data_IF_323652358134
#
_entry.id   IF_323652358134
#
_cell.length_a   1.000
_cell.length_b   1.000
_cell.length_c   1.000
_cell.angle_alpha   90.00
_cell.angle_beta   90.00
_cell.angle_gamma   90.00
#
_symmetry.space_group_name_H-M   'P 1'
#
loop_
_entity.id
_entity.type
_entity.pdbx_description
1 polymer ?
#
# COMPACT_ATOMS: atom_id res chain seq x y z
N UNK A 1 10.38 17.32 16.57
CA UNK A 1 10.09 15.97 15.42
C UNK A 1 11.85 16.17 14.92
N UNK A 2 12.68 14.62 14.53
CA UNK A 2 13.66 14.55 13.67
C UNK A 2 13.03 14.59 12.51
N UNK A 3 13.99 15.44 11.45
CA UNK A 3 13.49 15.28 10.48
C UNK A 3 14.28 13.85 9.79
N UNK A 4 13.67 12.85 9.03
CA UNK A 4 14.03 11.69 8.56
C UNK A 4 15.44 11.53 7.61
N UNK A 5 16.69 11.15 7.55
CA UNK A 5 17.73 11.22 6.99
C UNK A 5 17.22 10.86 5.60
N UNK A 6 17.73 11.64 4.60
CA UNK A 6 17.80 11.76 3.06
C UNK A 6 17.74 9.98 2.36
N UNK A 7 18.09 9.24 2.92
CA UNK A 7 18.06 7.86 2.39
C UNK A 7 17.76 6.41 3.15
N UNK A 8 16.46 6.74 3.92
CA UNK A 8 15.41 5.42 4.11
C UNK A 8 14.23 5.36 3.32
N UNK A 9 14.53 4.24 2.81
CA UNK A 9 13.30 3.99 2.19
C UNK A 9 12.40 3.33 2.88
N UNK A 10 10.94 3.14 2.34
CA UNK A 10 9.74 3.11 2.72
C UNK A 10 9.30 1.95 2.05
N UNK A 11 9.12 1.02 3.24
CA UNK A 11 8.30 -0.36 2.42
C UNK A 11 6.92 -0.62 3.38
N UNK A 12 5.74 -1.06 2.15
CA UNK A 12 4.38 -1.39 2.95
C UNK A 12 4.23 -2.76 3.67
N UNK A 13 4.20 -3.35 4.30
CA UNK A 13 3.86 -4.68 4.44
C UNK A 13 2.22 -4.59 4.69
N UNK A 14 1.74 -5.07 3.57
CA UNK A 14 0.22 -4.93 3.26
C UNK A 14 -0.24 -5.99 3.56
N UNK A 15 -1.40 -6.21 4.82
CA UNK A 15 -1.87 -7.77 5.01
C UNK A 15 -3.48 -7.72 4.53
N UNK A 16 -3.95 -8.45 3.40
CA UNK A 16 -4.97 -9.12 3.24
C UNK A 16 -6.13 -10.22 3.69
N UNK A 17 -7.39 -10.07 4.14
CA UNK A 17 -7.67 -11.62 3.85
C UNK A 17 -9.24 -11.63 3.36
N UNK A 18 -9.26 -12.57 3.38
CA UNK A 18 -11.04 -13.09 2.48
C UNK A 18 -12.29 -11.79 2.77
N UNK A 19 -12.37 -11.40 4.19
CA UNK A 19 -12.87 -11.05 5.58
C UNK A 19 -13.08 -9.39 5.31
N UNK A 20 -11.93 -8.72 4.95
CA UNK A 20 -11.66 -7.33 5.35
C UNK A 20 -11.31 -6.82 3.85
N UNK A 21 -11.62 -7.86 2.67
CA UNK A 21 -10.99 -7.96 1.55
C UNK A 21 -12.33 -6.72 0.98
N UNK A 22 -12.87 -5.70 1.05
CA UNK A 22 -13.09 -4.84 0.13
C UNK A 22 -12.74 -4.17 -0.56
N UNK A 23 -12.27 -4.85 -1.79
CA UNK A 23 -11.43 -4.49 -2.91
C UNK A 23 -11.05 -2.99 -2.81
N UNK A 24 -12.28 -1.91 -3.40
CA UNK A 24 -11.71 -0.93 -3.74
C UNK A 24 -11.01 0.23 -2.42
N UNK A 25 -11.38 -0.19 -1.14
CA UNK A 25 -10.52 0.44 0.16
C UNK A 25 -9.11 -0.06 -0.15
N UNK A 26 -9.02 -1.83 -0.55
CA UNK A 26 -7.30 -2.26 -0.53
C UNK A 26 -7.01 -1.19 -1.47
N UNK A 27 -7.29 -1.08 -2.60
CA UNK A 27 -7.07 -0.50 -3.75
C UNK A 27 -6.88 1.06 -3.67
N UNK A 28 -7.06 1.63 -2.66
CA UNK A 28 -7.65 2.96 -2.40
C UNK A 28 -5.97 3.18 -1.97
N UNK A 29 -6.23 2.68 -0.67
CA UNK A 29 -5.08 2.38 0.33
C UNK A 29 -3.63 2.47 -0.35
N UNK A 30 -3.60 1.30 -1.13
CA UNK A 30 -2.02 1.48 -2.05
C UNK A 30 -2.06 2.65 -3.28
N UNK A 31 -3.54 3.00 -3.06
CA UNK A 31 -3.30 4.37 -4.34
C UNK A 31 -2.70 5.54 -3.63
N UNK A 32 -3.02 6.00 -2.46
CA UNK A 32 -3.03 6.75 -0.84
C UNK A 32 -1.00 6.59 -1.11
N UNK A 33 -0.73 5.47 -0.37
CA UNK A 33 0.76 4.86 0.04
C UNK A 33 1.19 5.38 -1.10
N UNK A 34 0.79 5.16 -2.44
CA UNK A 34 2.13 5.30 -3.24
C UNK A 34 1.89 6.94 -3.61
N UNK A 35 0.91 7.76 -3.72
CA UNK A 35 0.99 9.28 -3.66
C UNK A 35 1.88 9.50 -2.66
N UNK A 36 1.95 9.07 -1.16
CA UNK A 36 3.30 9.37 -0.02
C UNK A 36 4.29 9.01 -0.58
N UNK A 37 4.90 8.68 -1.81
CA UNK A 37 6.22 7.96 -2.25
C UNK A 37 6.75 6.62 -1.56
N UNK A 38 5.26 6.03 -1.36
CA UNK A 38 5.69 3.97 -1.05
C UNK A 38 6.08 3.70 -2.21
N UNK A 39 6.90 2.86 -2.43
CA UNK A 39 7.78 2.27 -3.56
C UNK A 39 7.79 0.96 -3.53
N UNK A 40 7.88 0.15 -2.41
CA UNK A 40 8.37 -0.96 -1.98
C UNK A 40 6.78 -1.73 -1.34
N UNK A 41 6.33 -2.75 -1.94
CA UNK A 41 5.11 -3.56 -1.03
C UNK A 41 5.74 -5.08 -1.17
N UNK A 42 5.08 -5.70 0.22
CA UNK A 42 5.09 -7.03 0.58
C UNK A 42 3.35 -7.45 0.23
N UNK A 43 2.66 -8.32 -0.02
CA UNK A 43 1.14 -8.66 -0.31
C UNK A 43 1.48 -10.49 0.49
N UNK A 44 1.02 -10.09 2.11
CA UNK A 44 0.66 -11.31 2.50
C UNK A 44 -0.86 -11.38 3.40
N UNK A 45 -0.98 -12.61 3.10
CA UNK A 45 -2.58 -13.01 3.14
C UNK A 45 -2.21 -13.86 4.63
N UNK A 46 -3.67 -13.15 5.51
CA UNK A 46 -3.37 -13.77 6.79
C UNK A 46 -4.45 -14.87 6.58
N UNK A 47 -4.36 -15.77 7.25
CA UNK A 47 -5.78 -16.85 7.68
C UNK A 47 -5.06 -17.58 9.18
N UNK A 48 -6.26 -17.90 9.54
CA UNK A 48 -6.94 -18.26 10.72
C UNK A 48 -6.93 -19.82 10.59
N UNK A 49 -7.08 -20.23 11.52
CA UNK A 49 -7.46 -21.92 11.58
C UNK A 49 -8.74 -22.20 11.26
N UNK A 50 -9.57 -20.93 11.19
CA UNK A 50 -11.19 -20.90 11.43
C UNK A 50 -11.50 -20.61 10.02
N UNK A 51 -10.96 -19.98 9.12
CA UNK A 51 -10.74 -19.98 7.74
C UNK A 51 -10.77 -21.42 6.59
N UNK A 52 -12.40 -21.28 6.05
CA UNK A 52 -12.55 -22.63 5.08
C UNK A 52 -11.69 -22.16 3.83
N UNK A 53 -11.70 -23.20 3.13
CA UNK A 53 -10.69 -23.73 1.62
C UNK A 53 -11.48 -22.16 0.79
N UNK A 54 -12.76 -22.02 0.74
CA UNK A 54 -13.57 -21.42 0.37
C UNK A 54 -13.12 -19.56 0.48
N UNK A 55 -12.42 -19.56 1.61
CA UNK A 55 -12.03 -18.13 2.11
C UNK A 55 -10.61 -17.99 1.46
N UNK A 56 -10.11 -19.08 1.54
CA UNK A 56 -8.50 -19.21 0.39
C UNK A 56 -8.43 -18.74 -0.50
N UNK A 57 -9.76 -19.66 -1.29
CA UNK A 57 -9.66 -19.38 -2.82
C UNK A 57 -10.44 -17.88 -3.12
N UNK A 58 -11.17 -17.33 -2.75
CA UNK A 58 -11.64 -15.76 -2.63
C UNK A 58 -10.14 -14.93 -2.45
N UNK A 59 -9.78 -14.99 -1.38
CA UNK A 59 -8.07 -14.45 -0.92
C UNK A 59 -7.39 -14.26 -2.31
N UNK A 60 -7.15 -15.44 -2.91
CA UNK A 60 -6.46 -15.54 -3.81
C UNK A 60 -6.79 -14.44 -5.39
N UNK A 61 -7.76 -14.16 -5.56
CA UNK A 61 -8.50 -13.38 -6.64
C UNK A 61 -8.74 -12.05 -5.96
N UNK A 62 -8.51 -11.54 -4.54
CA UNK A 62 -8.17 -10.61 -4.15
C UNK A 62 -6.85 -10.10 -4.15
N UNK A 63 -6.08 -11.17 -3.63
CA UNK A 63 -4.29 -11.27 -4.45
C UNK A 63 -4.14 -10.51 -5.75
N UNK A 64 -4.93 -11.57 -6.51
CA UNK A 64 -4.52 -11.46 -7.89
C UNK A 64 -4.88 -9.95 -8.48
N UNK A 65 -5.80 -9.22 -7.84
CA UNK A 65 -6.78 -7.99 -7.87
C UNK A 65 -5.30 -6.58 -7.28
N UNK A 66 -4.71 -6.99 -6.26
CA UNK A 66 -4.06 -6.40 -5.43
C UNK A 66 -2.53 -6.29 -6.11
N UNK A 67 -2.09 -7.59 -6.66
CA UNK A 67 -0.89 -7.30 -7.45
C UNK A 67 -1.17 -6.35 -8.99
N UNK A 68 -1.84 -6.64 -9.71
CA UNK A 68 -2.17 -5.80 -10.83
C UNK A 68 -2.59 -4.38 -10.59
N UNK A 69 -3.24 -3.81 -9.21
CA UNK A 69 -3.37 -2.65 -9.02
C UNK A 69 -1.48 -2.24 -8.02
N UNK A 70 -0.75 -3.00 -7.43
CA UNK A 70 0.43 -2.47 -7.54
C UNK A 70 1.15 -2.74 -9.04
N UNK A 71 1.12 -3.10 -9.80
CA UNK A 71 1.85 -2.89 -11.22
C UNK A 71 1.36 -1.44 -11.83
N UNK A 72 -0.01 -1.16 -11.98
CA UNK A 72 -0.62 -0.19 -12.97
C UNK A 72 0.39 1.16 -12.04
N UNK A 73 0.32 1.05 -10.48
CA UNK A 73 0.65 2.23 -9.54
C UNK A 73 2.49 2.22 -9.64
N UNK A 74 3.07 0.91 -10.36
CA UNK A 74 4.78 0.97 -10.07
C UNK A 74 5.26 0.50 -9.06
N UNK A 75 4.52 0.25 -8.36
CA UNK A 75 5.30 -0.31 -6.94
C UNK A 75 6.37 -1.72 -7.86
N UNK A 76 7.34 -1.93 -6.55
CA UNK A 76 8.41 -2.60 -6.95
C UNK A 76 7.98 -3.58 -5.75
N UNK A 77 7.32 -4.98 -6.54
CA UNK A 77 6.61 -5.65 -5.58
C UNK A 77 7.95 -7.00 -5.17
N UNK A 78 7.78 -6.73 -4.04
CA UNK A 78 9.04 -7.67 -2.90
C UNK A 78 9.12 -8.93 -3.02
N UNK A 79 7.87 -9.06 -2.43
CA UNK A 79 7.29 -10.66 -1.81
C UNK A 79 5.86 -10.65 -2.37
N UNK A 80 5.21 -11.59 -2.96
CA UNK A 80 4.06 -11.92 -2.94
C UNK A 80 3.06 -13.24 -2.47
N UNK A 81 2.41 -13.52 -1.86
CA UNK A 81 1.64 -14.65 -1.19
C UNK A 81 2.23 -15.22 0.03
N UNK A 82 2.93 -14.53 0.84
CA UNK A 82 3.34 -15.06 2.33
C UNK A 82 2.30 -14.91 2.52
N UNK A 83 2.16 -16.64 3.48
CA UNK A 83 1.01 -16.81 4.28
C UNK A 83 1.62 -16.46 5.61
N UNK A 84 0.96 -15.53 6.53
CA UNK A 84 1.06 -15.41 7.92
C UNK A 84 -0.17 -16.19 8.35
N UNK A 85 -0.27 -17.21 9.74
CA UNK A 85 -0.96 -17.35 10.37
C UNK A 85 -1.34 -16.11 11.47
N UNK A 86 -2.55 -15.65 11.56
CA UNK A 86 -2.75 -15.02 13.41
C UNK A 86 -4.16 -13.85 12.43
N UNK A 87 -4.45 -13.66 13.89
CA UNK A 87 -5.61 -12.84 13.73
C UNK A 87 -5.30 -11.10 13.54
N UNK A 88 -5.66 -10.18 12.40
CA UNK A 88 -5.59 -9.29 12.94
C UNK A 88 -4.55 -8.53 12.49
N UNK A 89 -3.40 -8.80 11.66
CA UNK A 89 -2.32 -8.25 11.08
C UNK A 89 -2.81 -7.35 10.29
N UNK A 90 -2.49 -5.86 10.94
CA UNK A 90 -2.74 -4.76 10.25
C UNK A 90 -1.81 -4.27 9.50
N UNK A 91 -1.92 -3.54 8.20
CA UNK A 91 -0.61 -2.99 7.03
C UNK A 91 0.01 -2.32 7.95
N UNK A 92 1.30 -2.08 7.68
CA UNK A 92 1.95 -1.34 8.23
C UNK A 92 3.53 -0.81 7.38
N UNK A 93 4.24 -0.05 7.57
CA UNK A 93 5.16 1.23 6.96
C UNK A 93 6.27 0.53 7.81
N UNK A 94 7.37 0.35 7.29
CA UNK A 94 8.51 -0.35 7.91
C UNK A 94 9.58 0.59 6.88
N UNK A 95 10.80 1.04 7.63
CA UNK A 95 12.01 1.54 7.20
C UNK A 95 13.20 0.73 7.03
N UNK A 96 13.86 0.60 5.38
CA UNK A 96 15.21 0.10 5.11
C UNK A 96 16.12 0.96 4.75
N UNK A 97 17.23 0.64 4.90
CA UNK A 97 18.46 1.32 4.80
C UNK A 97 18.62 0.95 3.20
N UNK A 98 19.32 1.02 2.49
CA UNK A 98 19.88 0.52 0.99
C UNK A 98 20.45 -0.61 0.80
N UNK A 99 20.38 -1.07 1.85
CA UNK A 99 21.15 -2.75 1.67
C UNK A 99 20.18 -3.12 2.37
N UNK A 100 18.67 -2.98 2.73
CA UNK A 100 17.88 -3.56 2.41
C UNK A 100 17.53 -4.18 3.99
N UNK A 101 18.40 -3.77 4.88
CA UNK A 101 17.88 -4.16 6.21
C UNK A 101 17.41 -3.22 7.13
N UNK A 102 16.38 -4.10 7.62
CA UNK A 102 15.37 -3.11 8.78
C UNK A 102 16.06 -1.64 9.40
N UNK A 103 16.14 -0.70 9.16
CA UNK A 103 17.08 0.42 10.25
C UNK A 103 16.56 0.39 11.49
N UNK A 104 15.07 0.81 11.57
CA UNK A 104 13.82 1.25 12.51
C UNK A 104 13.34 0.00 12.49
N UNK A 105 13.04 -0.88 13.61
CA UNK A 105 11.75 -1.01 14.13
C UNK A 105 10.67 -0.16 14.59
N UNK A 106 11.01 1.10 13.44
CA UNK A 106 9.29 2.12 14.02
C UNK A 106 8.41 1.18 14.35
N UNK A 107 8.12 1.56 15.80
CA UNK A 107 6.99 0.59 16.22
C UNK A 107 6.32 0.19 15.01
N UNK A 108 5.82 -0.47 14.59
CA UNK A 108 4.64 -0.73 13.01
C UNK A 108 3.47 0.31 13.23
N UNK A 109 3.97 0.95 12.05
CA UNK A 109 3.21 2.38 11.45
C UNK A 109 1.93 1.33 11.11
N UNK A 110 0.46 1.74 11.59
CA UNK A 110 -0.11 1.32 11.23
C UNK A 110 -0.74 1.68 9.83
N UNK A 111 -0.67 1.46 9.04
CA UNK A 111 -0.70 2.13 7.33
C UNK A 111 -2.04 3.49 7.39
N UNK A 112 -3.25 3.17 7.96
CA UNK A 112 -4.16 4.30 8.37
C UNK A 112 -3.61 5.55 9.31
N UNK A 113 -2.64 4.84 10.66
CA UNK A 113 -2.41 6.20 10.86
C UNK A 113 -1.01 6.81 10.02
N UNK A 114 -0.21 6.32 9.84
CA UNK A 114 0.70 7.01 8.46
C UNK A 114 0.28 8.06 7.20
N UNK A 115 -1.22 7.37 6.99
CA UNK A 115 -1.53 8.35 6.28
C UNK A 115 -2.45 9.27 6.63
N UNK A 116 -3.59 8.78 8.24
CA UNK A 116 -3.68 10.38 8.34
C UNK A 116 -2.80 11.40 9.25
N UNK A 117 -1.16 11.32 9.54
CA UNK A 117 -0.42 12.29 10.25
C UNK A 117 0.23 12.18 8.99
N UNK A 118 -0.22 11.78 7.34
CA UNK A 118 0.67 12.71 6.20
C UNK A 118 -0.87 13.35 5.09
N UNK A 119 -1.58 13.45 5.91
CA UNK A 119 -3.04 13.66 5.29
C UNK A 119 -2.80 15.06 4.28
N UNK A 120 -1.97 15.79 5.28
CA UNK A 120 -1.50 17.23 4.11
C UNK A 120 -0.60 16.82 2.95
N UNK A 121 0.37 16.27 2.86
CA UNK A 121 0.99 15.87 1.84
C UNK A 121 0.47 15.14 1.05
N UNK A 122 -1.06 14.13 0.87
CA UNK A 122 -1.61 13.64 0.23
C UNK A 122 -2.85 14.37 -0.61
N UNK A 123 -3.18 15.27 0.07
CA UNK A 123 -4.39 15.92 -0.22
C UNK A 123 -3.71 17.28 -1.55
N UNK A 124 -2.23 17.64 -1.19
CA UNK A 124 -1.82 18.10 -2.01
C UNK A 124 -1.42 18.04 -3.50
N UNK A 125 -0.53 15.66 -3.27
CA UNK A 125 -0.70 15.41 -4.42
C UNK A 125 -1.26 14.75 -5.07
N UNK A 126 -2.70 14.94 -4.56
CA UNK A 126 -4.32 14.36 -5.49
C UNK A 126 -4.62 15.91 -5.93
N UNK A 127 -4.48 17.09 -5.36
CA UNK A 127 -5.10 18.10 -6.12
C UNK A 127 -3.84 18.40 -7.22
N UNK A 128 -2.60 17.94 -7.78
CA UNK A 128 -2.00 18.15 -8.06
C UNK A 128 -1.85 17.49 -9.46
N UNK A 129 -2.45 15.96 -8.93
CA UNK A 129 -3.16 15.09 -10.08
C UNK A 129 -4.37 15.62 -10.51
N UNK A 130 -5.11 15.89 -10.50
CA UNK A 130 -6.68 16.25 -10.82
C UNK A 130 -6.15 17.45 -11.68
N UNK A 131 -5.56 18.41 -11.44
CA UNK A 131 -4.97 19.58 -11.77
C UNK A 131 -4.74 19.66 -13.59
N UNK A 132 -3.73 18.31 -13.20
CA UNK A 132 -3.31 17.96 -14.41
C UNK A 132 -3.66 17.01 -15.70
N UNK A 133 -4.79 16.34 -15.00
CA UNK A 133 -5.96 15.96 -15.81
C UNK A 133 -6.41 16.68 -15.95
N UNK A 134 -7.53 17.99 -15.53
CA UNK A 134 -8.29 19.09 -15.85
C UNK A 134 -7.44 19.90 -17.63
N UNK A 135 -5.93 19.84 -17.20
CA UNK A 135 -5.00 20.73 -17.97
C UNK A 135 -5.11 19.73 -19.43
N UNK A 136 -5.20 18.73 -19.48
CA UNK A 136 -4.54 17.99 -20.79
C UNK A 136 -6.58 17.95 -20.93
N UNK A 137 -7.47 17.76 -20.43
CA UNK A 137 -8.77 17.79 -21.29
C UNK A 137 -8.99 19.42 -21.83
N UNK A 138 -8.27 20.20 -20.93
CA UNK A 138 -8.18 21.25 -21.53
C UNK A 138 -7.78 21.75 -22.83
N UNK A 139 -6.89 21.05 -22.94
CA UNK A 139 -6.08 21.36 -24.14
C UNK A 139 -6.27 20.41 -25.25
N UNK A 140 -7.06 18.72 -24.92
CA UNK A 140 -7.58 17.90 -26.02
C UNK A 140 -9.05 19.06 -27.07
N UNK A 141 -9.90 19.45 -25.95
CA UNK A 141 -10.94 19.95 -26.60
C UNK A 141 -10.33 21.58 -26.87
N UNK A 142 -9.55 21.69 -27.75
CA UNK A 142 -8.95 22.80 -29.03
C UNK A 142 -8.92 22.12 -29.64
N UNK A 143 -8.92 20.89 -30.51
CA UNK A 143 -8.46 20.50 -31.57
C UNK A 143 -9.77 20.17 -32.41
#
# INVERSE_FOLDING_TARGET
>A
MKRMEKNDELMLIYTFNSSNAVIPECQRDLYEASLLGIKNVRLFQSFTDEDREVDFLRSQKVCDKLVKTCQILGYDLIEINGSIKGKGFSSQIVSYDRDSRLIKPTRWFNLKNFIDNNFSALENRESVGKRLIKRNESVNNKI
#
